data_IF_320934483527
#
_entry.id   IF_320934483527
#
_cell.length_a   1.000
_cell.length_b   1.000
_cell.length_c   1.000
_cell.angle_alpha   90.00
_cell.angle_beta   90.00
_cell.angle_gamma   90.00
#
_symmetry.space_group_name_H-M   'P 1'
#
loop_
_entity.id
_entity.type
_entity.pdbx_description
1 polymer ?
#
# COMPACT_ATOMS: atom_id res chain seq x y z
N UNK A 1 -2.29 -17.66 -1.40
CA UNK A 1 -2.19 -17.04 -2.37
C UNK A 1 -2.13 -15.53 -2.13
N UNK A 2 -1.43 -14.47 -2.30
CA UNK A 2 -1.59 -13.25 -1.69
C UNK A 2 -3.01 -12.62 -2.13
N UNK A 3 -3.10 -12.07 -0.85
CA UNK A 3 -4.29 -10.96 -1.04
C UNK A 3 -4.71 -9.99 -1.86
N UNK A 4 -3.66 -9.73 -2.34
CA UNK A 4 -3.54 -8.68 -3.37
C UNK A 4 -3.26 -8.93 -4.81
N UNK A 5 -3.63 -10.49 -5.16
CA UNK A 5 -3.90 -11.03 -6.74
C UNK A 5 -5.04 -10.49 -7.10
N UNK A 6 -6.65 -10.16 -6.68
CA UNK A 6 -7.28 -9.69 -7.25
C UNK A 6 -7.19 -8.54 -7.81
N UNK A 7 -6.70 -7.74 -6.98
CA UNK A 7 -6.75 -5.98 -7.63
C UNK A 7 -5.22 -5.65 -8.37
N UNK A 8 -4.27 -6.34 -8.47
CA UNK A 8 -3.31 -6.77 -9.24
C UNK A 8 -3.64 -7.15 -10.73
N UNK A 9 -4.62 -8.25 -10.90
CA UNK A 9 -5.56 -8.74 -11.64
C UNK A 9 -5.78 -7.74 -12.51
N UNK A 10 -7.10 -7.11 -12.15
CA UNK A 10 -8.02 -5.92 -12.27
C UNK A 10 -7.34 -4.90 -12.69
N UNK A 11 -5.83 -4.05 -12.25
CA UNK A 11 -5.27 -3.34 -12.64
C UNK A 11 -4.43 -2.81 -14.08
N UNK A 12 -4.65 -1.65 -14.33
CA UNK A 12 -4.17 -1.43 -16.04
C UNK A 12 -2.79 -1.44 -15.62
N UNK A 13 -2.46 -1.38 -14.67
CA UNK A 13 -0.37 -1.90 -14.30
C UNK A 13 -0.10 -2.83 -15.10
N UNK A 14 1.97 -2.15 -16.02
CA UNK A 14 2.25 -2.29 -17.20
C UNK A 14 2.17 -3.74 -16.74
N UNK A 15 2.57 -4.71 -17.13
CA UNK A 15 2.63 -6.53 -17.12
C UNK A 15 4.06 -6.82 -16.24
N UNK A 16 5.34 -5.80 -16.61
CA UNK A 16 6.68 -6.22 -16.17
C UNK A 16 6.20 -5.72 -15.08
N UNK A 17 5.86 -4.53 -14.49
CA UNK A 17 5.62 -4.07 -13.31
C UNK A 17 4.14 -5.01 -12.35
N UNK A 18 3.67 -5.92 -12.84
CA UNK A 18 2.66 -6.78 -12.62
C UNK A 18 3.42 -8.49 -11.58
N UNK A 19 4.41 -8.34 -12.82
CA UNK A 19 5.58 -9.60 -12.35
C UNK A 19 6.44 -9.44 -11.60
N UNK A 20 7.05 -7.49 -11.23
CA UNK A 20 7.83 -7.78 -10.72
C UNK A 20 7.25 -7.70 -8.94
N UNK A 21 6.23 -6.84 -8.73
CA UNK A 21 5.04 -6.96 -7.95
C UNK A 21 5.06 -8.24 -6.72
N UNK A 22 4.80 -9.24 -8.23
CA UNK A 22 4.86 -10.57 -7.89
C UNK A 22 5.80 -11.38 -7.29
N UNK A 23 7.01 -11.17 -7.62
CA UNK A 23 8.43 -11.23 -7.71
C UNK A 23 9.02 -10.46 -6.06
N UNK A 24 8.87 -9.60 -6.07
CA UNK A 24 8.48 -8.72 -4.74
C UNK A 24 7.95 -9.31 -3.42
N UNK A 25 7.02 -9.12 -3.73
CA UNK A 25 6.15 -10.27 -2.81
C UNK A 25 6.46 -11.39 -2.35
N UNK A 26 7.22 -12.74 -3.39
CA UNK A 26 7.54 -13.71 -2.75
C UNK A 26 8.83 -13.60 -2.03
N UNK A 27 10.02 -12.56 -2.61
CA UNK A 27 11.13 -12.04 -2.00
C UNK A 27 12.38 -12.21 -3.19
N UNK A 28 11.76 -12.20 -4.41
CA UNK A 28 12.63 -11.68 -5.34
C UNK A 28 12.83 -10.22 -5.51
N UNK A 29 14.01 -9.78 -6.48
CA UNK A 29 13.95 -8.80 -7.19
C UNK A 29 12.84 -8.00 -7.44
N UNK A 30 12.98 -6.45 -7.40
CA UNK A 30 11.88 -5.79 -8.30
C UNK A 30 12.94 -4.37 -8.49
N UNK A 31 12.74 -4.09 -9.75
CA UNK A 31 13.94 -3.00 -10.18
C UNK A 31 12.25 -1.46 -10.07
N UNK A 32 11.63 -1.67 -10.19
CA UNK A 32 10.76 -1.45 -10.42
C UNK A 32 9.65 -0.80 -9.36
N UNK A 33 9.95 -1.39 -7.92
CA UNK A 33 9.92 -1.22 -6.84
C UNK A 33 10.85 -0.53 -5.76
N UNK A 34 11.11 0.75 -6.15
CA UNK A 34 12.12 1.67 -5.69
C UNK A 34 12.00 1.69 -4.15
N UNK A 35 12.66 1.51 -3.10
CA UNK A 35 12.35 1.62 -1.66
C UNK A 35 13.58 2.76 -1.25
N UNK A 36 13.07 4.17 -0.80
CA UNK A 36 13.70 5.20 -0.02
C UNK A 36 13.71 4.40 1.70
N UNK A 37 14.85 3.79 1.80
CA UNK A 37 15.30 3.50 3.18
C UNK A 37 14.38 1.90 3.49
N UNK A 38 14.12 1.26 4.49
CA UNK A 38 13.97 0.44 4.75
C UNK A 38 12.54 0.57 5.16
N UNK A 39 11.53 -0.47 4.42
CA UNK A 39 10.24 -1.02 4.44
C UNK A 39 9.44 -2.29 4.73
N UNK A 40 9.14 -2.94 5.41
CA UNK A 40 8.54 -4.29 5.79
C UNK A 40 7.73 -4.90 4.45
N UNK A 41 8.00 -5.79 3.59
CA UNK A 41 7.89 -6.26 2.42
C UNK A 41 5.67 -6.25 2.78
N UNK A 42 5.51 -7.17 3.79
CA UNK A 42 4.28 -7.36 3.81
C UNK A 42 3.42 -5.43 3.87
N UNK A 43 4.18 -4.67 4.41
CA UNK A 43 3.54 -3.44 4.61
C UNK A 43 4.02 -2.71 2.95
N UNK A 44 4.42 -2.75 2.29
CA UNK A 44 4.64 -3.13 0.70
C UNK A 44 3.46 -3.53 -0.02
N UNK A 45 3.31 -4.72 0.05
CA UNK A 45 2.12 -5.43 -0.18
C UNK A 45 0.91 -4.75 0.33
N UNK A 46 0.68 -4.35 1.41
CA UNK A 46 -0.54 -3.45 1.39
C UNK A 46 -0.57 -2.23 1.09
N UNK A 47 0.37 -1.49 0.65
CA UNK A 47 0.53 -0.33 0.20
C UNK A 47 -0.02 0.09 -1.34
N UNK A 48 0.56 -1.23 -1.98
CA UNK A 48 0.47 -1.85 -3.62
C UNK A 48 -1.25 -2.58 -3.70
N UNK A 49 -1.47 -2.88 -2.90
CA UNK A 49 -2.74 -3.41 -2.77
C UNK A 49 -3.62 -2.34 -2.74
N UNK A 50 -3.69 -1.33 -2.07
CA UNK A 50 -4.26 -0.12 -1.48
C UNK A 50 -3.98 0.58 -3.02
N UNK A 51 -3.03 0.76 -3.76
CA UNK A 51 -2.72 1.34 -5.22
C UNK A 51 -3.95 0.98 -6.49
N UNK A 52 -3.57 -0.27 -6.24
CA UNK A 52 -4.40 -0.93 -7.36
C UNK A 52 -5.72 -0.95 -6.85
N UNK A 53 -6.63 -0.99 -6.24
CA UNK A 53 -7.32 -1.01 -5.44
C UNK A 53 -8.35 0.28 -5.68
N UNK A 54 -7.17 1.55 -5.19
CA UNK A 54 -7.94 3.03 -5.32
C UNK A 54 -8.03 3.46 -7.00
N UNK A 55 -6.46 3.33 -7.62
CA UNK A 55 -6.50 3.51 -9.06
C UNK A 55 -6.41 2.22 -9.94
N UNK A 56 -7.62 1.38 -10.44
CA UNK A 56 -7.54 0.03 -10.92
C UNK A 56 -7.20 0.71 -12.13
N UNK A 57 -7.52 1.85 -13.54
CA UNK A 57 -6.73 2.24 -14.48
C UNK A 57 -5.91 2.85 -14.63
N UNK A 58 -4.75 3.14 -13.58
CA UNK A 58 -3.30 3.74 -13.95
C UNK A 58 -2.80 2.63 -14.47
N UNK A 59 -2.14 3.16 -15.67
CA UNK A 59 -1.11 2.33 -15.85
C UNK A 59 0.39 2.18 -15.54
N UNK A 60 0.58 1.68 -14.61
CA UNK A 60 1.66 2.06 -13.51
C UNK A 60 2.58 0.89 -14.07
N UNK A 61 3.71 2.04 -14.37
CA UNK A 61 5.32 1.72 -14.65
C UNK A 61 6.24 1.01 -13.75
N UNK A 62 6.11 1.85 -12.60
CA UNK A 62 7.23 1.98 -11.75
C UNK A 62 6.62 2.75 -10.39
N UNK A 63 7.12 2.10 -9.24
CA UNK A 63 7.02 2.95 -8.16
C UNK A 63 8.30 3.42 -7.31
N UNK A 64 7.89 4.24 -6.74
CA UNK A 64 8.93 4.90 -5.09
C UNK A 64 8.40 4.82 -4.36
N UNK A 65 8.86 4.58 -2.93
CA UNK A 65 7.99 4.72 -1.54
C UNK A 65 9.30 5.08 -0.93
N UNK A 66 8.91 6.47 -0.69
CA UNK A 66 9.07 7.05 0.90
C UNK A 66 8.32 6.83 2.03
N UNK A 67 8.81 6.10 3.12
CA UNK A 67 8.03 5.77 4.29
C UNK A 67 9.08 5.26 5.29
N UNK A 68 7.99 5.69 6.65
CA UNK A 68 8.36 5.01 7.67
C UNK A 68 7.46 3.78 8.31
N UNK A 69 8.33 3.24 8.84
CA UNK A 69 7.53 1.83 9.28
C UNK A 69 7.87 1.70 10.89
N UNK A 70 6.85 2.20 11.56
CA UNK A 70 6.44 1.33 13.00
C UNK A 70 5.88 -0.01 13.28
N UNK A 71 5.60 -0.46 14.63
CA UNK A 71 5.10 -1.64 14.39
C UNK A 71 3.77 -2.17 14.21
N UNK A 72 3.11 -1.11 13.97
CA UNK A 72 1.39 -1.08 14.10
C UNK A 72 0.94 0.05 12.48
N UNK A 73 2.18 0.73 12.15
CA UNK A 73 1.80 2.18 11.02
C UNK A 73 2.58 1.86 10.04
N UNK A 74 2.37 1.89 8.75
CA UNK A 74 3.07 2.86 7.81
C UNK A 74 2.52 3.79 7.12
N UNK A 75 3.38 4.68 7.38
CA UNK A 75 3.42 6.53 6.54
C UNK A 75 4.53 7.05 5.88
N UNK A 76 4.03 7.86 4.70
CA UNK A 76 5.04 8.47 3.81
C UNK A 76 4.08 8.81 2.55
N UNK A 77 5.37 9.02 1.46
CA UNK A 77 4.37 9.10 0.16
C UNK A 77 5.20 7.84 -1.05
N UNK A 78 4.37 7.88 -1.61
CA UNK A 78 3.92 6.90 -2.59
C UNK A 78 4.14 8.19 -3.92
N UNK A 79 5.19 7.78 -4.87
CA UNK A 79 5.22 8.18 -6.17
C UNK A 79 4.52 7.43 -7.30
N UNK A 80 3.83 7.14 -8.24
CA UNK A 80 3.62 6.28 -9.35
C UNK A 80 3.88 7.33 -10.52
N UNK A 81 4.37 6.38 -11.43
CA UNK A 81 4.97 6.67 -12.68
C UNK A 81 4.23 6.24 -13.33
N UNK A 82 3.60 6.42 -14.66
CA UNK A 82 2.75 5.76 -15.23
C UNK A 82 2.56 6.97 -16.55
N UNK A 83 3.00 5.76 -17.67
CA UNK A 83 3.28 6.59 -18.66
C UNK A 83 3.49 7.83 -19.52
N UNK A 84 2.93 9.01 -19.33
CA UNK A 84 3.36 10.12 -19.34
C UNK A 84 3.22 11.19 -17.72
N UNK A 85 3.00 10.57 -17.02
CA UNK A 85 2.46 11.36 -16.12
C UNK A 85 3.45 10.74 -14.65
N UNK A 86 3.10 11.79 -13.26
CA UNK A 86 4.26 10.80 -12.03
C UNK A 86 2.76 11.92 -11.15
N UNK A 87 2.54 10.65 -10.41
CA UNK A 87 1.17 10.85 -9.16
C UNK A 87 2.21 10.39 -8.05
N UNK A 88 1.99 11.49 -6.83
CA UNK A 88 2.35 12.09 -5.74
C UNK A 88 1.15 10.94 -4.81
N UNK A 89 1.39 10.27 -3.69
CA UNK A 89 0.07 10.28 -2.82
C UNK A 89 0.54 9.80 -1.57
N UNK A 90 0.39 10.82 -0.22
CA UNK A 90 0.48 10.89 1.42
C UNK A 90 -0.30 9.36 1.22
N UNK A 91 0.14 9.17 2.27
CA UNK A 91 -0.44 7.28 2.59
C UNK A 91 -0.14 7.58 4.77
N UNK A 92 -0.97 6.78 4.99
CA UNK A 92 -0.71 6.27 6.30
C UNK A 92 -1.90 5.06 6.24
N UNK A 93 -1.71 3.92 6.31
CA UNK A 93 -1.64 2.76 7.07
C UNK A 93 -1.17 2.58 8.45
N UNK A 94 -2.35 2.44 9.31
CA UNK A 94 -2.25 2.06 10.49
C UNK A 94 -3.28 1.21 11.65
N UNK A 95 -3.34 -0.14 11.61
CA UNK A 95 -4.27 -1.15 12.34
C UNK A 95 -4.49 -0.42 13.86
N UNK A 96 -4.00 0.35 14.45
CA UNK A 96 -4.31 0.92 15.89
C UNK A 96 -5.18 1.89 15.68
N UNK A 97 -5.13 2.57 14.71
CA UNK A 97 -5.71 4.03 14.51
C UNK A 97 -7.43 3.18 13.63
N UNK A 98 -6.96 1.64 13.04
CA UNK A 98 -8.51 1.00 12.79
C UNK A 98 -9.49 0.60 14.24
N UNK A 99 -8.17 -0.34 14.94
CA UNK A 99 -8.81 -0.97 15.97
C UNK A 99 -9.58 0.01 16.45
N UNK A 100 -8.98 1.83 17.15
CA UNK A 100 -10.04 2.51 17.84
C UNK A 100 -11.11 2.95 17.00
N UNK A 101 -11.43 3.40 15.82
CA UNK A 101 -12.31 3.13 14.94
C UNK A 101 -13.74 2.64 15.10
N UNK A 102 -13.27 1.32 15.29
CA UNK A 102 -14.23 -0.15 15.92
C UNK A 102 -14.55 -0.34 17.14
N UNK A 103 -13.79 0.61 18.17
CA UNK A 103 -13.79 0.23 19.50
C UNK A 103 -12.97 -0.77 20.19
N UNK A 104 -12.10 -0.90 19.39
CA UNK A 104 -11.53 -2.91 19.98
C UNK A 104 -10.74 -2.54 20.69
N UNK A 105 -10.53 -2.98 21.65
CA UNK A 105 -9.23 -3.26 22.34
C UNK A 105 -8.82 -4.58 23.37
N UNK A 106 -7.47 -4.72 23.29
CA UNK A 106 -7.29 -6.34 23.68
C UNK A 106 -7.32 -6.41 25.24
N UNK A 107 -6.67 -7.74 26.07
CA UNK A 107 -7.23 -7.66 27.15
C UNK A 107 -6.62 -6.72 28.01
N UNK A 108 -5.24 -6.11 27.61
CA UNK A 108 -4.56 -5.05 28.44
C UNK A 108 -5.05 -3.62 28.45
N UNK A 109 -6.07 -3.76 27.17
CA UNK A 109 -6.82 -2.08 27.47
C UNK A 109 -5.98 -1.52 26.59
N UNK A 110 -5.10 -1.81 25.32
CA UNK A 110 -4.51 -1.08 23.97
C UNK A 110 -5.28 -1.48 23.03
N UNK A 111 -5.90 -0.59 22.19
CA UNK A 111 -6.44 -0.75 20.79
C UNK A 111 -5.83 -2.27 19.89
N UNK A 112 -7.15 -3.11 19.69
CA UNK A 112 -6.77 -4.16 19.27
C UNK A 112 -6.02 -4.32 17.75
N UNK A 113 -4.90 -3.98 17.45
CA UNK A 113 -4.19 -3.97 16.31
C UNK A 113 -3.82 -4.93 15.30
N UNK A 114 -4.25 -5.89 16.60
CA UNK A 114 -3.60 -7.43 15.93
C UNK A 114 -4.76 -8.08 15.28
N UNK A 115 -6.25 -7.39 16.02
CA UNK A 115 -7.14 -8.02 15.27
C UNK A 115 -7.71 -6.92 13.73
N UNK A 116 -7.60 -5.66 14.07
CA UNK A 116 -7.81 -4.95 13.05
C UNK A 116 -6.58 -5.35 11.92
N UNK A 117 -5.44 -5.82 11.97
CA UNK A 117 -4.35 -6.36 10.80
C UNK A 117 -5.50 -8.14 10.15
N UNK A 118 -6.23 -8.57 10.65
CA UNK A 118 -6.23 -9.64 10.48
C UNK A 118 -7.71 -9.79 9.80
N UNK A 119 -8.11 -8.46 10.14
CA UNK A 119 -10.10 -8.70 9.97
C UNK A 119 -9.93 -7.15 8.32
N UNK A 120 -9.33 -6.48 8.68
CA UNK A 120 -8.79 -5.27 7.61
C UNK A 120 -7.79 -5.63 6.58
N UNK A 121 -6.98 -6.08 7.02
CA UNK A 121 -5.68 -6.33 6.03
C UNK A 121 -5.39 -5.21 5.55
N UNK A 122 -5.58 -4.69 4.01
CA UNK A 122 -4.86 -3.50 4.05
C UNK A 122 -5.75 -2.25 3.98
N UNK A 123 -7.28 -2.57 4.34
CA UNK A 123 -8.24 -1.72 4.53
C UNK A 123 -8.00 -0.31 5.81
N UNK A 124 -6.31 -0.40 6.30
CA UNK A 124 -6.55 0.49 7.37
C UNK A 124 -5.90 1.70 7.19
N UNK A 125 -6.25 2.42 6.14
CA UNK A 125 -5.44 3.29 5.70
C UNK A 125 -6.64 4.75 6.70
N UNK A 126 -5.59 5.43 7.04
CA UNK A 126 -6.25 6.56 7.61
C UNK A 126 -6.00 7.77 6.58
N UNK A 127 -4.97 7.56 5.79
CA UNK A 127 -4.63 8.75 4.57
C UNK A 127 -4.54 7.97 3.70
N UNK A 128 -4.74 8.77 2.38
CA UNK A 128 -4.70 8.28 0.78
C UNK A 128 -5.28 9.79 0.18
N UNK A 129 -3.97 10.32 -0.03
CA UNK A 129 -4.44 11.71 -0.60
C UNK A 129 -3.39 12.06 -1.81
N UNK A 130 -4.14 12.28 -3.07
CA UNK A 130 -3.07 13.07 -4.46
C UNK A 130 -2.50 14.39 -4.03
N UNK A 131 -1.25 14.49 -3.67
CA UNK A 131 -0.41 15.89 -3.53
C UNK A 131 0.07 16.46 -4.94
N UNK A 132 -0.34 15.94 -5.97
CA UNK A 132 -0.27 16.39 -7.44
C UNK A 132 -1.91 16.65 -7.64
N UNK A 133 -2.11 18.03 -8.83
CA UNK A 133 -3.32 17.99 -9.15
C UNK A 133 -3.77 16.90 -10.25
N UNK A 134 -5.07 16.20 -10.23
CA UNK A 134 -5.53 15.24 -10.82
C UNK A 134 -4.96 14.03 -10.84
N UNK A 135 -5.40 13.22 -9.84
CA UNK A 135 -5.59 11.74 -10.71
C UNK A 135 -6.89 11.68 -10.82
N UNK A 136 -7.00 11.53 -12.07
CA UNK A 136 -8.92 11.16 -12.31
C UNK A 136 -9.29 10.13 -11.72
N UNK A 137 -10.63 10.29 -10.97
CA UNK A 137 -11.41 9.75 -9.81
C UNK A 137 -12.26 8.59 -10.41
#
# INVERSE_FOLDING_TARGET
MPDLLPYLDAAAAHPEFKAEVMDFVRGGAASRIELEGHAPRVKIERLLTQLFHAHPELEVERVRVRGRSGCSDFSGELTVFARDAQHHIAFTWCCAWRAEQEGWRDCFGFWDQARAAREFGFRCFSRWESLSPALPA
#
